data_IF_710630322453
#
_entry.id   IF_710630322453
#
_cell.length_a   1.000
_cell.length_b   1.000
_cell.length_c   1.000
_cell.angle_alpha   90.00
_cell.angle_beta   90.00
_cell.angle_gamma   90.00
#
_symmetry.space_group_name_H-M   'P 1'
#
loop_
_entity.id
_entity.type
_entity.pdbx_description
1 polymer ?
#
# COMPACT_ATOMS: atom_id res chain seq x y z
N UNK A 1 17.95 42.80 -9.43
CA UNK A 1 18.62 42.31 -8.64
C UNK A 1 17.91 41.41 -7.68
N UNK A 2 17.31 39.95 -8.22
CA UNK A 2 16.56 38.90 -7.00
C UNK A 2 17.49 38.70 -6.07
N UNK A 3 17.13 38.94 -5.06
CA UNK A 3 17.48 38.41 -3.53
C UNK A 3 17.19 37.29 -3.50
N UNK A 4 17.65 35.94 -3.23
CA UNK A 4 17.33 35.11 -2.54
C UNK A 4 17.62 34.67 -1.33
N UNK A 5 16.57 34.81 -0.46
CA UNK A 5 16.82 34.76 0.79
C UNK A 5 16.74 32.50 1.34
N UNK A 6 18.20 32.47 2.02
CA UNK A 6 18.28 31.39 2.09
C UNK A 6 17.33 30.87 3.39
N UNK A 7 16.38 29.57 3.31
CA UNK A 7 16.09 29.32 4.61
C UNK A 7 16.87 28.08 5.40
N UNK A 8 17.33 28.27 6.27
CA UNK A 8 18.07 27.70 6.85
C UNK A 8 17.55 26.93 8.05
N UNK A 9 17.21 25.59 7.96
CA UNK A 9 16.38 24.78 9.05
C UNK A 9 17.50 24.95 9.87
N UNK A 10 17.40 25.24 11.33
CA UNK A 10 18.12 24.69 12.32
C UNK A 10 17.28 23.71 13.38
N UNK A 11 17.83 22.75 13.18
CA UNK A 11 17.11 21.30 13.70
C UNK A 11 17.55 21.34 15.29
N UNK A 12 16.89 21.80 16.05
CA UNK A 12 17.14 21.70 17.17
C UNK A 12 16.14 20.68 17.85
N UNK A 13 16.23 19.56 18.24
CA UNK A 13 15.63 18.47 18.79
C UNK A 13 14.90 18.96 20.16
N UNK A 14 13.20 18.68 20.21
CA UNK A 14 13.13 19.15 21.56
C UNK A 14 12.76 18.34 22.57
N UNK A 15 13.27 19.23 24.06
CA UNK A 15 13.75 18.39 25.18
C UNK A 15 12.27 17.44 25.76
N UNK A 16 12.56 16.04 26.05
CA UNK A 16 11.44 15.05 25.92
C UNK A 16 10.57 15.67 27.56
N UNK A 17 11.15 16.83 28.51
CA UNK A 17 9.96 17.37 29.29
C UNK A 17 8.89 18.23 28.50
N UNK A 18 8.92 18.46 27.04
CA UNK A 18 7.83 19.70 26.76
C UNK A 18 7.44 19.13 25.88
N UNK A 19 7.03 17.60 25.72
CA UNK A 19 6.03 17.08 25.30
C UNK A 19 4.97 16.92 26.08
N UNK A 20 3.36 17.66 24.76
CA UNK A 20 2.09 17.40 25.32
C UNK A 20 1.38 19.30 25.84
N UNK A 21 2.53 20.09 25.59
CA UNK A 21 1.82 21.33 25.69
C UNK A 21 1.91 22.48 24.05
N UNK A 22 1.05 22.96 24.27
CA UNK A 22 0.99 23.86 23.05
C UNK A 22 2.23 24.64 22.50
N UNK A 23 3.01 24.60 21.50
CA UNK A 23 4.34 25.60 21.12
C UNK A 23 3.67 26.81 20.26
N UNK A 24 4.00 27.78 20.79
CA UNK A 24 4.33 29.03 20.23
C UNK A 24 5.64 28.84 19.34
N UNK A 25 5.64 28.52 18.28
CA UNK A 25 6.95 28.49 17.19
C UNK A 25 7.38 30.15 17.06
N UNK A 26 8.00 30.92 17.92
CA UNK A 26 8.76 32.42 17.35
C UNK A 26 9.73 32.31 16.27
N UNK A 27 9.10 32.28 14.90
CA UNK A 27 10.45 32.49 13.90
C UNK A 27 10.60 33.95 13.79
N UNK A 28 11.82 34.10 13.85
CA UNK A 28 12.43 35.26 13.77
C UNK A 28 12.55 35.62 12.48
N UNK A 29 11.53 36.22 11.91
CA UNK A 29 12.16 36.69 10.24
C UNK A 29 12.33 38.27 10.61
N UNK A 30 13.83 38.75 10.63
CA UNK A 30 14.74 39.77 10.06
C UNK A 30 13.91 40.55 9.52
N UNK A 31 12.78 41.43 9.26
CA UNK A 31 12.17 42.22 8.47
C UNK A 31 13.49 43.19 9.35
N UNK A 32 13.53 44.67 7.96
CA UNK A 32 14.32 45.56 8.47
C UNK A 32 13.74 46.28 10.05
N UNK A 33 14.32 47.58 10.46
CA UNK A 33 14.50 48.32 11.43
C UNK A 33 13.26 49.00 11.21
N UNK A 34 12.11 48.53 11.99
CA UNK A 34 10.95 49.53 12.51
C UNK A 34 9.42 49.29 12.70
N UNK A 35 9.32 47.58 12.27
CA UNK A 35 7.74 47.53 12.46
C UNK A 35 7.36 46.10 12.88
N UNK A 36 7.06 45.55 14.13
CA UNK A 36 7.00 44.46 14.44
C UNK A 36 5.33 44.40 14.16
N UNK A 37 5.20 43.86 13.37
CA UNK A 37 3.52 43.52 12.84
C UNK A 37 3.59 41.31 13.47
N UNK A 38 2.50 41.53 14.73
CA UNK A 38 2.62 40.10 14.91
C UNK A 38 1.24 40.05 14.19
N UNK A 39 1.95 38.95 12.93
CA UNK A 39 1.00 38.13 12.35
C UNK A 39 0.86 36.73 13.21
N UNK A 40 -0.69 36.79 13.73
CA UNK A 40 -0.92 35.84 14.43
C UNK A 40 -1.17 34.45 13.41
N UNK A 41 -0.23 33.79 12.64
CA UNK A 41 -0.56 32.12 12.32
C UNK A 41 -1.15 31.77 13.57
N UNK A 42 -2.22 31.18 13.34
CA UNK A 42 -2.79 29.87 14.04
C UNK A 42 -2.64 28.77 12.96
N UNK A 43 -1.38 27.92 13.63
CA UNK A 43 -1.15 26.51 13.18
C UNK A 43 -2.08 25.71 13.41
N UNK A 44 -3.25 25.73 12.56
CA UNK A 44 -4.29 24.67 12.58
C UNK A 44 -3.80 23.54 11.70
N UNK A 45 -3.15 22.52 12.68
CA UNK A 45 -2.45 21.34 11.88
C UNK A 45 -2.60 21.28 10.37
N UNK A 46 -2.03 21.68 9.23
CA UNK A 46 -2.03 21.08 8.31
C UNK A 46 -1.04 19.50 8.67
N UNK A 47 -1.61 18.49 8.93
CA UNK A 47 -1.52 17.19 8.57
C UNK A 47 -1.56 16.85 7.28
N UNK A 48 0.10 16.95 6.80
CA UNK A 48 0.13 16.87 5.26
C UNK A 48 -0.19 15.06 5.35
N UNK A 49 -0.71 14.74 4.74
CA UNK A 49 -0.78 13.48 4.70
C UNK A 49 0.28 12.79 3.89
N UNK A 50 0.82 11.63 4.64
CA UNK A 50 2.59 11.18 3.62
C UNK A 50 1.60 10.41 2.53
N UNK A 51 2.47 10.35 1.73
CA UNK A 51 2.47 9.01 -0.02
C UNK A 51 1.98 7.84 1.11
N UNK A 52 2.28 7.23 2.00
CA UNK A 52 2.18 6.16 2.09
C UNK A 52 0.63 5.81 3.14
N UNK A 53 0.57 7.39 3.61
CA UNK A 53 -1.03 7.53 4.52
C UNK A 53 -2.29 7.66 2.87
N UNK A 54 -2.25 8.08 1.81
CA UNK A 54 -2.58 7.99 0.62
C UNK A 54 -2.95 7.01 0.24
N UNK A 55 -1.78 6.41 -0.18
CA UNK A 55 -1.31 4.75 -0.57
C UNK A 55 -2.63 4.17 0.30
N UNK A 56 -2.45 4.01 1.57
CA UNK A 56 -3.17 2.94 2.16
C UNK A 56 -4.47 3.00 2.29
N UNK A 57 -5.36 4.54 1.93
CA UNK A 57 -6.38 4.72 1.53
C UNK A 57 -6.97 4.20 0.52
N UNK A 58 -6.14 4.64 -0.59
CA UNK A 58 -6.38 4.23 -1.71
C UNK A 58 -6.92 2.40 -1.59
N UNK A 59 -5.57 1.93 -1.07
CA UNK A 59 -6.06 0.18 -1.29
C UNK A 59 -6.91 -0.33 -0.21
N UNK A 60 -7.38 0.52 1.14
CA UNK A 60 -8.28 0.12 1.58
C UNK A 60 -9.94 0.54 0.80
N UNK A 61 -9.94 1.55 0.33
CA UNK A 61 -11.16 1.74 -0.70
C UNK A 61 -11.69 0.52 -2.31
N UNK A 62 -9.61 0.55 -2.61
CA UNK A 62 -9.94 -0.90 -4.03
C UNK A 62 -10.55 -1.72 -3.07
N UNK A 63 -9.94 -2.64 -2.53
CA UNK A 63 -9.99 -3.47 -1.85
C UNK A 63 -11.28 -4.04 -1.05
N UNK A 64 -12.26 -3.15 -0.63
CA UNK A 64 -13.34 -3.11 -0.24
C UNK A 64 -14.66 -3.63 -1.09
N UNK A 65 -13.90 -3.05 -2.27
CA UNK A 65 -14.86 -3.56 -3.35
C UNK A 65 -14.22 -3.58 -4.78
N UNK A 66 -12.95 -4.57 -5.00
CA UNK A 66 -12.44 -4.90 -5.60
C UNK A 66 -13.15 -5.28 -7.04
N UNK A 67 -12.16 -4.69 -8.06
CA UNK A 67 -12.29 -5.20 -9.32
C UNK A 67 -10.86 -4.98 -9.80
N UNK A 68 -10.88 -5.85 -11.14
CA UNK A 68 -9.44 -5.98 -11.15
C UNK A 68 -8.21 -4.60 -11.71
N UNK A 69 -9.40 -3.40 -12.35
CA UNK A 69 -9.10 -2.09 -12.91
C UNK A 69 -8.28 -1.62 -11.20
N UNK A 70 -9.19 -1.54 -10.42
CA UNK A 70 -9.29 -0.93 -9.36
C UNK A 70 -8.15 -1.12 -8.55
N UNK A 71 -7.51 -2.46 -8.33
CA UNK A 71 -6.63 -3.53 -7.75
C UNK A 71 -5.23 -2.65 -8.66
N UNK A 72 -5.76 -3.03 -10.16
CA UNK A 72 -3.93 -2.53 -10.88
C UNK A 72 -3.88 -1.33 -11.25
N UNK A 73 -4.70 -0.29 -10.63
CA UNK A 73 -4.50 1.32 -11.00
C UNK A 73 -3.29 1.78 -9.38
N UNK A 74 -3.42 0.55 -8.45
CA UNK A 74 -2.57 1.31 -7.72
C UNK A 74 -1.37 0.77 -7.35
N UNK A 75 -0.98 0.13 -8.63
CA UNK A 75 0.40 -0.72 -9.40
C UNK A 75 1.36 0.28 -10.50
N UNK A 76 2.38 0.06 -10.16
CA UNK A 76 3.57 0.68 -10.82
C UNK A 76 3.46 0.07 -12.14
N UNK A 77 3.44 0.08 -13.20
CA UNK A 77 3.39 -0.04 -14.53
C UNK A 77 4.26 -1.78 -14.73
N UNK A 78 5.53 -1.34 -13.88
CA UNK A 78 6.53 -2.52 -13.90
C UNK A 78 6.56 -3.08 -12.86
N UNK A 79 5.93 -3.12 -12.12
CA UNK A 79 5.36 -3.83 -10.78
C UNK A 79 5.61 -5.06 -10.73
N UNK A 80 6.26 -5.63 -9.55
CA UNK A 80 6.74 -7.11 -9.11
C UNK A 80 6.07 -7.77 -7.92
N UNK A 81 5.11 -8.73 -7.98
CA UNK A 81 4.11 -8.93 -6.52
C UNK A 81 4.73 -10.59 -6.42
N UNK A 82 5.31 -10.58 -5.36
CA UNK A 82 5.79 -11.74 -4.11
C UNK A 82 4.79 -12.48 -3.78
N UNK A 83 4.06 -13.59 -3.99
CA UNK A 83 2.84 -14.41 -3.39
C UNK A 83 3.72 -15.37 -3.06
N UNK A 84 3.83 -16.54 -1.24
CA UNK A 84 4.10 -17.56 -1.05
C UNK A 84 4.44 -18.51 -1.62
N UNK A 85 3.34 -18.49 -2.95
CA UNK A 85 3.05 -20.10 -3.57
C UNK A 85 3.05 -19.86 -4.79
N UNK A 86 3.60 -18.73 -5.53
CA UNK A 86 3.78 -18.81 -6.79
C UNK A 86 5.48 -17.89 -7.22
N UNK A 87 5.00 -18.14 -8.32
CA UNK A 87 6.45 -17.45 -9.14
C UNK A 87 6.02 -16.08 -8.93
N UNK A 88 6.91 -15.01 -8.80
CA UNK A 88 6.77 -13.33 -9.03
C UNK A 88 6.37 -12.96 -10.06
N UNK A 89 5.05 -12.40 -9.91
CA UNK A 89 4.37 -11.49 -11.09
C UNK A 89 4.36 -10.09 -11.24
N UNK A 90 5.28 -9.92 -12.64
CA UNK A 90 6.40 -8.80 -13.36
C UNK A 90 5.33 -8.43 -14.07
N UNK A 91 5.05 -6.84 -13.80
CA UNK A 91 3.96 -6.14 -14.72
C UNK A 91 2.90 -5.78 -14.01
N UNK A 92 2.05 -4.98 -14.45
CA UNK A 92 0.72 -4.08 -13.90
C UNK A 92 0.16 -5.22 -14.78
N UNK A 93 -0.13 -5.18 -16.54
CA UNK A 93 -0.19 -6.38 -17.11
C UNK A 93 -0.45 -7.49 -16.56
N UNK A 94 0.43 -8.11 -16.15
CA UNK A 94 0.28 -9.63 -15.96
C UNK A 94 -0.52 -9.98 -14.33
N UNK A 95 -0.71 -8.48 -13.51
CA UNK A 95 -1.01 -8.19 -12.33
C UNK A 95 -3.06 -8.72 -12.66
N UNK A 96 -3.32 -7.34 -13.45
CA UNK A 96 -4.53 -7.16 -14.18
C UNK A 96 -4.79 -8.63 -14.69
N UNK A 97 -4.09 -9.53 -15.43
CA UNK A 97 -4.74 -11.36 -15.69
C UNK A 97 -4.76 -11.93 -14.67
N UNK A 98 -4.04 -11.63 -12.96
CA UNK A 98 -4.14 -12.66 -12.18
C UNK A 98 -5.30 -12.18 -11.57
N UNK A 99 -5.63 -10.63 -11.32
CA UNK A 99 -6.69 -10.20 -10.33
C UNK A 99 -7.95 -10.47 -11.27
N UNK A 100 -8.07 -10.38 -12.44
CA UNK A 100 -9.25 -10.91 -13.38
C UNK A 100 -9.56 -12.82 -13.26
N UNK A 101 -8.54 -13.51 -13.39
CA UNK A 101 -9.02 -14.56 -12.67
C UNK A 101 -9.10 -14.82 -11.13
N UNK A 102 -8.91 -13.87 -10.07
CA UNK A 102 -8.97 -14.38 -8.74
C UNK A 102 -10.39 -14.01 -9.01
N UNK A 103 -10.41 -13.03 -9.18
CA UNK A 103 -12.09 -12.29 -8.82
C UNK A 103 -12.88 -12.81 -9.68
N UNK A 104 -12.77 -13.63 -10.62
CA UNK A 104 -13.91 -14.57 -11.75
C UNK A 104 -13.64 -15.88 -10.72
N UNK A 105 -13.24 -16.01 -9.75
CA UNK A 105 -13.06 -17.33 -8.84
C UNK A 105 -13.28 -16.80 -7.38
N UNK A 106 -13.01 -15.67 -6.89
CA UNK A 106 -14.04 -15.13 -5.85
C UNK A 106 -14.80 -13.82 -5.90
N UNK A 107 -15.88 -13.99 -6.66
CA UNK A 107 -16.71 -12.80 -7.02
C UNK A 107 -16.98 -11.70 -6.21
N UNK A 108 -16.88 -12.38 -4.92
CA UNK A 108 -17.62 -11.83 -3.58
C UNK A 108 -16.38 -11.53 -2.62
N UNK A 109 -14.81 -11.60 -3.23
CA UNK A 109 -13.74 -11.54 -1.95
C UNK A 109 -14.08 -9.92 -1.96
N UNK A 110 -13.69 -9.49 -0.88
CA UNK A 110 -13.48 -7.72 -0.23
C UNK A 110 -12.24 -8.21 1.09
N UNK A 111 -11.76 -7.08 1.06
CA UNK A 111 -10.97 -6.66 1.97
C UNK A 111 -10.81 -5.32 3.15
N UNK A 112 -10.88 -5.70 4.17
CA UNK A 112 -10.67 -4.47 5.41
C UNK A 112 -9.31 -4.05 5.81
N UNK A 113 -9.00 -2.61 6.09
CA UNK A 113 -7.51 -2.82 6.39
C UNK A 113 -7.59 -2.49 8.25
N UNK A 114 -6.74 -2.86 9.15
CA UNK A 114 -7.09 -2.64 10.71
C UNK A 114 -5.64 -1.62 10.40
N UNK A 115 -4.68 -2.20 10.05
CA UNK A 115 -3.84 -0.91 10.38
C UNK A 115 -2.72 -0.90 9.06
N UNK A 116 -2.21 0.67 8.85
CA UNK A 116 -1.07 1.00 7.85
C UNK A 116 -0.04 1.13 8.71
N UNK A 117 1.08 1.15 8.78
CA UNK A 117 2.60 2.06 8.96
C UNK A 117 3.62 1.81 7.79
N UNK A 118 3.94 3.14 7.45
CA UNK A 118 4.89 3.27 6.33
C UNK A 118 5.94 4.44 6.78
N UNK A 119 6.91 4.76 5.87
CA UNK A 119 8.26 5.92 5.87
C UNK A 119 9.02 5.36 4.30
N UNK A 120 9.58 6.89 4.13
CA UNK A 120 10.18 6.33 2.86
C UNK A 120 9.98 5.50 2.08
N UNK A 121 8.68 5.66 1.32
CA UNK A 121 8.10 4.79 0.55
C UNK A 121 8.39 3.43 0.60
N UNK A 122 8.55 3.35 2.13
CA UNK A 122 7.99 1.81 2.61
C UNK A 122 6.94 1.91 3.12
N UNK A 123 5.75 0.97 2.81
CA UNK A 123 4.51 0.50 2.97
C UNK A 123 4.17 -0.62 3.87
N UNK A 124 3.42 -1.00 5.15
CA UNK A 124 3.20 -2.09 5.70
C UNK A 124 1.85 -1.88 5.91
N UNK A 125 0.64 -2.57 5.54
CA UNK A 125 -0.87 -2.69 5.88
C UNK A 125 -1.06 -4.24 5.96
N UNK A 126 -1.39 -3.99 7.28
CA UNK A 126 -2.41 -4.78 8.16
C UNK A 126 -3.69 -5.01 7.83
N UNK A 127 -4.34 -6.15 7.12
CA UNK A 127 -5.86 -6.42 6.97
C UNK A 127 -6.38 -7.98 6.56
N UNK A 128 -7.61 -8.00 6.25
CA UNK A 128 -8.21 -9.14 6.73
C UNK A 128 -8.57 -9.10 4.95
N UNK A 129 -8.54 -10.38 4.58
CA UNK A 129 -9.34 -10.61 3.26
C UNK A 129 -11.02 -12.02 3.84
N UNK A 130 -11.49 -10.73 3.17
CA UNK A 130 -13.11 -11.69 3.51
C UNK A 130 -13.60 -12.38 2.19
N UNK A 131 -13.94 -13.63 2.69
CA UNK A 131 -14.66 -14.70 1.55
C UNK A 131 -15.40 -14.91 1.93
N UNK A 132 -16.72 -14.55 1.37
CA UNK A 132 -18.14 -15.02 1.76
C UNK A 132 -18.28 -16.63 0.69
N UNK A 133 -18.83 -17.14 1.39
CA UNK A 133 -18.97 -18.42 0.87
C UNK A 133 -20.59 -19.30 1.47
N UNK A 134 -21.39 -18.55 0.87
CA UNK A 134 -22.96 -18.86 1.07
C UNK A 134 -22.81 -18.09 2.23
N UNK A 135 -23.53 -18.95 3.62
CA UNK A 135 -23.86 -18.33 4.86
C UNK A 135 -22.51 -18.59 5.97
N UNK A 136 -21.29 -18.94 5.33
CA UNK A 136 -20.29 -18.99 6.11
C UNK A 136 -19.24 -17.81 5.58
N UNK A 137 -18.46 -17.18 6.24
CA UNK A 137 -17.22 -16.38 6.39
C UNK A 137 -16.55 -16.55 6.22
N UNK A 138 -15.34 -16.72 5.30
CA UNK A 138 -14.02 -17.45 5.32
C UNK A 138 -13.05 -16.30 5.72
N UNK A 139 -12.60 -15.55 6.96
CA UNK A 139 -11.06 -14.30 7.32
C UNK A 139 -10.05 -14.81 7.16
N UNK A 140 -9.17 -13.95 6.30
CA UNK A 140 -7.71 -14.49 6.11
C UNK A 140 -6.93 -13.43 6.35
N UNK A 141 -6.29 -13.46 7.54
CA UNK A 141 -5.07 -12.19 7.94
C UNK A 141 -3.92 -12.10 7.14
N UNK A 142 -3.82 -11.39 6.34
CA UNK A 142 -2.38 -11.00 5.50
C UNK A 142 -1.89 -9.32 6.13
N UNK A 143 -0.70 -9.41 5.96
CA UNK A 143 0.30 -7.95 6.08
C UNK A 143 1.04 -8.24 4.78
N UNK A 144 0.08 -7.07 3.91
CA UNK A 144 1.12 -6.85 2.68
C UNK A 144 2.37 -5.51 2.97
N UNK A 145 3.61 -6.12 2.43
CA UNK A 145 5.08 -5.07 2.37
C UNK A 145 4.92 -4.64 1.23
N UNK A 146 4.50 -3.20 0.72
CA UNK A 146 5.60 -2.27 -0.70
C UNK A 146 6.35 -1.56 -0.27
N UNK A 147 6.67 -1.05 -1.58
CA UNK A 147 7.60 -0.42 -1.60
C UNK A 147 7.04 0.63 -3.11
N UNK A 148 6.75 2.14 -2.27
CA UNK A 148 6.00 3.23 -3.70
C UNK A 148 7.03 3.47 -4.11
N UNK A 149 6.64 4.18 -5.18
CA UNK A 149 7.28 5.14 -6.01
C UNK A 149 6.55 5.70 -7.06
N UNK A 150 6.59 7.11 -6.65
CA UNK A 150 5.57 8.21 -7.37
C UNK A 150 3.73 7.81 -6.54
N UNK A 151 3.78 7.33 -5.67
CA UNK A 151 2.60 6.76 -5.28
C UNK A 151 1.92 5.32 -5.58
N UNK A 152 2.89 5.36 -6.28
CA UNK A 152 2.59 3.24 -7.29
C UNK A 152 3.10 2.63 -6.01
N UNK A 153 2.77 1.56 -5.43
CA UNK A 153 3.29 0.30 -5.79
C UNK A 153 4.25 -0.53 -7.12
N UNK A 154 5.35 -0.66 -6.81
CA UNK A 154 6.27 -1.16 -6.98
C UNK A 154 6.88 -1.96 -7.23
N UNK A 155 6.45 -3.08 -5.55
CA UNK A 155 6.95 -3.97 -5.45
C UNK A 155 5.99 -4.20 -4.23
N UNK A 156 5.54 -5.44 -4.20
CA UNK A 156 4.68 -6.21 -3.13
C UNK A 156 4.86 -7.48 -2.75
N UNK A 157 5.22 -7.80 -1.73
CA UNK A 157 5.03 -9.33 -0.98
C UNK A 157 4.12 -9.44 0.55
N UNK A 158 3.23 -10.09 -0.36
CA UNK A 158 1.68 -10.53 0.51
C UNK A 158 2.05 -11.58 1.61
N UNK A 159 2.11 -11.34 2.96
CA UNK A 159 2.11 -13.02 3.86
C UNK A 159 0.70 -13.24 4.51
N UNK A 160 0.54 -14.17 4.57
CA UNK A 160 -0.79 -14.86 5.18
C UNK A 160 -0.83 -16.04 5.25
N UNK A 161 -1.18 -16.85 6.03
CA UNK A 161 -1.90 -18.44 6.37
C UNK A 161 -2.73 -18.92 5.22
N UNK A 162 -1.93 -19.37 4.42
CA UNK A 162 -2.57 -19.96 3.24
C UNK A 162 -3.09 -21.33 3.65
N UNK A 163 -3.40 -21.90 4.59
CA UNK A 163 -3.99 -23.40 4.92
C UNK A 163 -5.25 -22.77 5.62
N UNK A 164 -5.15 -21.52 5.93
CA UNK A 164 -6.90 -21.06 6.38
C UNK A 164 -7.53 -21.32 4.67
N UNK A 165 -6.87 -20.71 3.93
CA UNK A 165 -7.71 -20.49 2.21
C UNK A 165 -7.45 -22.39 1.59
N UNK A 166 -6.80 -23.13 1.80
CA UNK A 166 -6.64 -24.40 1.99
C UNK A 166 -8.09 -25.37 2.33
N UNK A 167 -7.82 -25.01 3.56
CA UNK A 167 -8.95 -25.70 4.63
C UNK A 167 -10.59 -25.40 3.95
N UNK A 168 -10.59 -23.81 3.93
CA UNK A 168 -11.98 -23.28 3.26
C UNK A 168 -12.20 -23.96 1.82
N UNK A 169 -11.19 -24.00 0.84
CA UNK A 169 -11.33 -24.56 -0.24
C UNK A 169 -11.96 -26.30 -0.20
N UNK A 170 -11.52 -27.21 0.74
CA UNK A 170 -11.51 -28.35 1.01
C UNK A 170 -12.86 -28.20 1.74
N UNK A 171 -13.34 -27.78 2.82
CA UNK A 171 -14.58 -27.43 3.17
C UNK A 171 -15.79 -27.00 2.32
N UNK A 172 -15.38 -26.59 1.01
CA UNK A 172 -16.61 -26.04 0.25
C UNK A 172 -16.32 -26.74 -1.04
N UNK A 173 -17.07 -28.27 -1.64
CA UNK A 173 -17.17 -28.38 -2.99
C UNK A 173 -17.26 -28.06 -3.87
N UNK A 174 -18.10 -26.58 -3.79
CA UNK A 174 -18.31 -25.70 -4.78
C UNK A 174 -17.23 -25.15 -5.64
N UNK A 175 -16.36 -24.97 -4.65
CA UNK A 175 -14.77 -24.00 -5.04
C UNK A 175 -13.95 -24.85 -5.96
N UNK A 176 -14.08 -26.35 -5.88
CA UNK A 176 -12.75 -27.18 -6.38
C UNK A 176 -12.71 -26.94 -7.57
N UNK A 177 -13.83 -26.60 -8.79
CA UNK A 177 -13.92 -26.39 -10.16
C UNK A 177 -13.11 -25.00 -10.24
N UNK A 178 -13.47 -23.91 -9.78
CA UNK A 178 -12.91 -22.57 -9.68
C UNK A 178 -11.69 -22.83 -9.18
N UNK A 179 -11.12 -23.41 -7.95
CA UNK A 179 -9.84 -22.91 -7.82
C UNK A 179 -8.76 -24.13 -8.35
N UNK A 180 -9.05 -25.19 -8.89
CA UNK A 180 -8.33 -26.01 -10.07
C UNK A 180 -8.42 -24.69 -11.50
N UNK A 181 -9.49 -24.38 -11.84
CA UNK A 181 -9.58 -23.52 -13.16
C UNK A 181 -8.56 -22.42 -12.86
N UNK A 182 -8.40 -21.43 -11.45
CA UNK A 182 -7.64 -20.52 -11.10
C UNK A 182 -6.23 -21.02 -11.10
N UNK A 183 -6.05 -21.92 -10.09
CA UNK A 183 -4.77 -22.63 -9.91
C UNK A 183 -3.96 -23.27 -10.84
N UNK A 184 -4.69 -24.39 -11.97
CA UNK A 184 -3.74 -24.99 -12.69
C UNK A 184 -4.15 -24.60 -14.37
N UNK A 185 -5.72 -23.57 -14.12
CA UNK A 185 -5.46 -23.02 -15.96
C UNK A 185 -4.09 -22.25 -16.15
N UNK A 186 -4.42 -22.57 -17.76
CA UNK A 186 -2.86 -21.29 -18.68
C UNK A 186 -2.84 -20.75 -18.31
N UNK A 187 -1.44 -20.69 -17.58
CA UNK A 187 -0.70 -19.04 -17.07
C UNK A 187 -1.05 -18.52 -18.26
N UNK A 188 -0.54 -17.22 -18.65
CA UNK A 188 -0.51 -16.01 -19.34
C UNK A 188 0.66 -16.20 -19.74
N UNK A 189 1.72 -16.22 -20.87
CA UNK A 189 2.98 -16.52 -20.99
C UNK A 189 3.58 -14.61 -20.77
N UNK A 190 4.93 -15.82 -20.43
CA UNK A 190 5.72 -14.55 -19.30
C UNK A 190 6.19 -13.69 -20.23
N UNK A 191 5.98 -12.13 -19.90
CA UNK A 191 6.29 -11.50 -21.03
C UNK A 191 8.08 -11.19 -20.43
N UNK A 192 8.85 -11.40 -21.84
CA UNK A 192 10.48 -11.68 -21.46
C UNK A 192 10.74 -10.19 -21.07
N UNK A 193 10.90 -10.22 -19.43
CA UNK A 193 11.79 -8.86 -19.22
C UNK A 193 13.22 -9.03 -19.01
N UNK A 194 14.07 -7.47 -19.87
CA UNK A 194 15.16 -7.39 -19.92
C UNK A 194 15.82 -7.60 -18.49
N UNK A 195 17.04 -8.31 -18.51
CA UNK A 195 18.07 -8.18 -17.48
C UNK A 195 18.08 -7.45 -16.17
N UNK A 196 17.67 -6.10 -16.20
CA UNK A 196 18.00 -5.19 -15.78
C UNK A 196 16.67 -5.20 -14.73
N UNK A 197 15.34 -5.71 -14.79
CA UNK A 197 14.14 -6.07 -14.52
C UNK A 197 13.92 -7.11 -13.71
N UNK A 198 14.87 -7.93 -13.72
CA UNK A 198 15.26 -9.20 -12.73
C UNK A 198 15.69 -8.61 -11.53
N UNK A 199 15.00 -8.39 -10.58
CA UNK A 199 15.05 -8.21 -9.62
C UNK A 199 14.96 -9.41 -8.42
N UNK A 200 16.02 -9.54 -7.75
CA UNK A 200 16.05 -11.30 -6.75
C UNK A 200 15.02 -10.79 -5.87
N UNK A 201 14.08 -12.39 -5.73
CA UNK A 201 13.22 -12.01 -4.52
C UNK A 201 13.74 -11.44 -3.07
N UNK A 202 12.96 -10.51 -2.46
CA UNK A 202 13.80 -10.35 -0.95
C UNK A 202 13.87 -11.65 -0.10
N UNK A 203 15.71 -11.38 0.13
CA UNK A 203 16.25 -12.13 1.15
C UNK A 203 15.65 -12.02 2.63
N UNK A 204 14.81 -12.77 3.29
CA UNK A 204 14.63 -12.76 4.82
C UNK A 204 14.91 -11.97 5.51
#
# INVERSE_FOLDING_TARGET
>A
MASRTAMTCVNRQVPPELQGRCWTLLLRVDAGPGTMDLIRFSAERAVFESEEQRFAKAFAEAWAAPTPERLTALLHPAVVLYQPHRRPIRSATAALTEFRRLLAWLPKLHGEVDAACGEDGRLFIEWRMKLPLGKSEVVIHAVDRFRLEAGLGIERAVYFDQMVLIRAVLKHPRLWWGFLKYRFGPEPPEPKLPPSQRRQPPVL
#
